data_IF_630262562519
#
_entry.id   IF_630262562519
#
_cell.length_a   1.000
_cell.length_b   1.000
_cell.length_c   1.000
_cell.angle_alpha   90.00
_cell.angle_beta   90.00
_cell.angle_gamma   90.00
#
_symmetry.space_group_name_H-M   'P 1'
#
loop_
_entity.id
_entity.type
_entity.pdbx_description
1 polymer ?
#
# COMPACT_ATOMS: atom_id res chain seq x y z
N UNK A 1 4.55 28.15 7.16
CA UNK A 1 3.32 28.62 7.76
C UNK A 1 2.44 27.80 7.68
N UNK A 2 1.29 27.69 9.05
CA UNK A 2 0.13 26.75 9.09
C UNK A 2 -0.10 26.38 7.47
N UNK A 3 -0.45 27.40 6.78
CA UNK A 3 -0.88 27.64 5.17
C UNK A 3 -0.26 26.50 4.58
N UNK A 4 1.11 27.04 4.23
CA UNK A 4 1.94 26.10 3.55
C UNK A 4 1.97 25.05 3.46
N UNK A 5 2.00 24.38 4.73
CA UNK A 5 2.48 23.10 5.53
C UNK A 5 0.59 22.52 4.98
N UNK A 6 -0.49 22.75 4.91
CA UNK A 6 -1.89 22.29 4.95
C UNK A 6 -1.86 22.49 3.17
N UNK A 7 -1.36 22.88 2.40
CA UNK A 7 -1.10 23.28 0.87
C UNK A 7 -0.66 22.06 0.53
N UNK A 8 0.84 21.78 1.14
CA UNK A 8 1.89 20.43 0.72
C UNK A 8 0.86 19.40 1.19
N UNK A 9 -0.02 18.94 2.26
CA UNK A 9 -0.37 17.88 2.72
C UNK A 9 -2.04 17.62 1.85
N UNK A 10 -2.34 18.83 1.44
CA UNK A 10 -3.46 18.57 0.43
C UNK A 10 -3.62 18.16 -0.73
N UNK A 11 -2.07 18.62 -1.08
CA UNK A 11 -1.83 18.24 -2.52
C UNK A 11 -1.24 17.12 -2.66
N UNK A 12 -0.55 16.28 -1.53
CA UNK A 12 0.29 14.82 -1.50
C UNK A 12 -1.07 13.79 -1.30
N UNK A 13 -2.16 14.08 -0.76
CA UNK A 13 -3.63 13.45 -0.16
C UNK A 13 -4.02 13.47 -1.86
N UNK A 14 -4.25 15.07 -2.85
CA UNK A 14 -4.66 14.77 -3.84
C UNK A 14 -4.27 13.66 -5.08
N UNK A 15 -2.98 13.54 -4.76
CA UNK A 15 -2.24 12.62 -5.89
C UNK A 15 -1.44 11.11 -5.22
N UNK A 16 -2.42 10.43 -4.42
CA UNK A 16 -2.08 9.24 -3.74
C UNK A 16 -3.54 8.73 -3.73
N UNK A 17 -2.97 7.21 -4.04
CA UNK A 17 -4.14 6.22 -3.35
C UNK A 17 -3.68 5.50 -2.88
N UNK A 18 -4.57 4.15 -2.42
CA UNK A 18 -4.00 3.23 -1.30
C UNK A 18 -5.02 1.58 -2.28
N UNK A 19 -4.32 0.89 -2.03
CA UNK A 19 -5.35 -0.56 -1.97
C UNK A 19 -4.93 -1.35 -1.15
N UNK A 20 -5.79 -2.61 -1.00
CA UNK A 20 -5.56 -3.37 0.52
C UNK A 20 -5.27 -4.78 -0.50
N UNK A 21 -5.35 -5.75 0.23
CA UNK A 21 -5.08 -7.19 0.05
C UNK A 21 -4.76 -7.94 1.09
N UNK A 22 -6.32 -8.65 1.33
CA UNK A 22 -6.34 -9.44 2.21
C UNK A 22 -6.50 -11.21 1.68
N UNK A 23 -5.74 -11.86 2.97
CA UNK A 23 -5.74 -13.60 2.38
C UNK A 23 -6.46 -14.38 3.21
N UNK A 24 -6.33 -13.75 4.89
CA UNK A 24 -7.04 -13.81 5.84
C UNK A 24 -7.67 -13.10 6.74
N UNK A 25 -8.73 -12.74 6.88
CA UNK A 25 -9.22 -12.28 8.18
C UNK A 25 -8.88 -11.66 9.54
N UNK A 26 -8.38 -10.64 10.29
CA UNK A 26 -8.29 -10.75 11.63
C UNK A 26 -9.13 -11.40 12.27
N UNK A 27 -8.74 -11.69 14.15
CA UNK A 27 -9.98 -11.88 14.70
C UNK A 27 -10.15 -10.46 15.52
N UNK A 28 -10.98 -10.54 16.01
CA UNK A 28 -12.08 -9.76 16.82
C UNK A 28 -11.69 -9.95 18.28
N UNK A 29 -10.79 -8.84 18.98
CA UNK A 29 -10.67 -9.17 20.24
C UNK A 29 -11.27 -9.52 21.33
N UNK A 30 -12.10 -8.73 21.05
CA UNK A 30 -13.40 -8.96 21.90
C UNK A 30 -14.26 -9.87 22.02
N UNK A 31 -14.58 -10.32 20.71
CA UNK A 31 -15.81 -11.72 20.68
C UNK A 31 -14.93 -13.39 20.01
N UNK A 32 -13.51 -12.53 19.88
CA UNK A 32 -12.51 -14.14 19.17
C UNK A 32 -13.34 -14.68 17.65
N UNK A 33 -14.11 -13.56 17.58
CA UNK A 33 -14.56 -14.06 15.98
C UNK A 33 -13.45 -13.48 14.77
N UNK A 34 -13.70 -14.12 13.42
CA UNK A 34 -12.97 -13.81 12.76
C UNK A 34 -13.90 -12.32 11.99
N UNK A 35 -13.17 -11.50 11.55
CA UNK A 35 -13.42 -10.45 11.11
C UNK A 35 -14.11 -10.24 9.51
N UNK A 36 -13.56 -11.38 8.97
CA UNK A 36 -13.72 -12.12 7.42
C UNK A 36 -12.73 -13.29 7.23
N UNK A 37 -14.33 -13.72 6.74
CA UNK A 37 -13.77 -15.65 6.36
C UNK A 37 -14.14 -15.28 4.99
N UNK A 38 -12.35 -15.88 4.79
CA UNK A 38 -11.81 -15.96 3.54
C UNK A 38 -11.36 -17.70 3.75
N UNK A 39 -11.70 -18.15 2.54
CA UNK A 39 -10.98 -19.29 1.92
C UNK A 39 -9.51 -19.75 2.11
N UNK A 40 -9.05 -20.98 2.15
CA UNK A 40 -7.86 -21.23 1.86
C UNK A 40 -6.57 -20.77 0.45
N UNK A 41 -7.86 -20.80 -0.83
CA UNK A 41 -7.57 -20.08 -1.86
C UNK A 41 -8.26 -18.82 -1.89
N UNK A 42 -8.71 -18.09 -1.48
CA UNK A 42 -8.93 -17.17 -1.64
C UNK A 42 -8.19 -15.74 -1.48
N UNK A 43 -8.51 -15.05 -1.88
CA UNK A 43 -8.18 -13.11 -1.57
C UNK A 43 -9.41 -12.08 -2.01
N UNK A 44 -9.37 -10.99 -0.95
CA UNK A 44 -10.14 -9.70 -1.15
C UNK A 44 -8.92 -8.69 -1.61
N UNK A 45 -9.12 -8.48 -2.71
CA UNK A 45 -8.62 -6.81 -2.71
C UNK A 45 -9.78 -6.09 -2.61
N UNK A 46 -9.34 -4.59 -2.06
CA UNK A 46 -10.01 -3.55 -1.50
C UNK A 46 -10.85 -3.70 -0.17
N UNK A 47 -10.69 -5.03 0.56
CA UNK A 47 -11.25 -4.64 2.32
C UNK A 47 -9.91 -3.96 2.48
N UNK A 48 -11.65 -3.37 4.00
CA UNK A 48 -11.18 -2.02 4.16
C UNK A 48 -9.98 -2.75 5.81
N UNK A 49 -9.88 -1.50 6.18
CA UNK A 49 -8.66 -2.10 7.80
C UNK A 49 -10.03 -2.49 8.59
N UNK A 50 -11.23 -2.30 8.54
CA UNK A 50 -12.38 -2.36 9.92
C UNK A 50 -13.17 -3.22 9.45
N UNK A 51 -12.55 -4.26 8.17
CA UNK A 51 -13.50 -5.41 7.55
C UNK A 51 -14.42 -5.15 6.81
N UNK A 52 -14.60 -3.89 6.64
CA UNK A 52 -15.74 -3.40 5.41
C UNK A 52 -15.14 -3.91 3.89
N UNK A 53 -16.18 -4.44 3.35
CA UNK A 53 -16.27 -5.04 2.40
C UNK A 53 -15.35 -4.49 0.95
N UNK A 54 -14.87 -5.08 0.28
CA UNK A 54 -13.73 -4.24 -0.87
C UNK A 54 -14.61 -4.99 -2.39
N UNK A 55 -13.54 -5.24 -3.18
CA UNK A 55 -13.65 -5.23 -4.34
C UNK A 55 -13.72 -6.99 -4.53
N UNK A 56 -14.58 -7.24 -4.00
CA UNK A 56 -14.83 -8.90 -3.52
C UNK A 56 -14.17 -9.74 -3.92
N UNK A 57 -14.06 -10.98 -3.54
CA UNK A 57 -13.27 -12.20 -3.07
C UNK A 57 -12.94 -13.29 -4.81
N UNK A 58 -12.07 -13.17 -4.45
CA UNK A 58 -11.28 -13.80 -5.60
C UNK A 58 -10.10 -14.53 -5.57
N UNK A 59 -9.90 -15.66 -6.37
CA UNK A 59 -8.94 -16.89 -6.43
C UNK A 59 -7.81 -16.64 -5.58
N UNK A 60 -6.82 -16.88 -4.94
CA UNK A 60 -5.66 -16.35 -4.53
C UNK A 60 -4.63 -16.62 -5.86
N UNK A 61 -3.69 -15.50 -5.59
CA UNK A 61 -3.41 -15.18 -6.98
C UNK A 61 -1.34 -15.20 -6.20
N UNK A 62 -0.49 -15.21 -7.54
CA UNK A 62 0.81 -15.33 -7.13
C UNK A 62 1.09 -13.63 -6.16
N UNK A 63 2.24 -13.42 -6.06
CA UNK A 63 2.41 -12.27 -5.36
C UNK A 63 2.79 -11.13 -6.87
N UNK A 64 3.39 -11.91 -7.84
CA UNK A 64 3.67 -10.78 -9.04
C UNK A 64 2.35 -10.77 -10.19
N UNK A 65 1.34 -11.23 -9.82
CA UNK A 65 -0.22 -11.32 -10.42
C UNK A 65 -0.62 -10.28 -9.63
N UNK A 66 -0.96 -10.61 -8.32
CA UNK A 66 -1.40 -9.21 -7.43
C UNK A 66 -0.81 -7.91 -6.91
N UNK A 67 0.33 -7.76 -7.35
CA UNK A 67 1.41 -6.66 -7.39
C UNK A 67 0.36 -6.08 -8.76
N UNK A 68 0.67 -6.65 -9.60
CA UNK A 68 0.61 -6.24 -11.05
C UNK A 68 -0.86 -5.88 -11.34
N UNK A 69 -1.96 -6.38 -10.56
CA UNK A 69 -3.69 -6.27 -10.74
C UNK A 69 -3.77 -4.24 -9.45
N UNK A 70 -2.77 -4.63 -8.39
CA UNK A 70 -2.49 -3.26 -7.36
C UNK A 70 -1.81 -2.11 -8.04
N UNK A 71 -0.85 -2.19 -8.93
CA UNK A 71 0.14 -1.45 -9.63
C UNK A 71 -1.18 -0.76 -10.47
N UNK A 72 -1.37 -1.49 -11.29
CA UNK A 72 -3.02 -0.84 -12.76
C UNK A 72 -3.81 -0.13 -12.10
N UNK A 73 -4.56 -0.51 -11.29
CA UNK A 73 -5.42 -0.15 -10.47
C UNK A 73 -5.16 1.49 -9.75
N UNK A 74 -4.20 1.34 -8.95
CA UNK A 74 -3.54 2.45 -8.34
C UNK A 74 -2.78 3.87 -9.46
N UNK A 75 -2.22 3.33 -10.38
CA UNK A 75 -1.83 4.29 -11.92
C UNK A 75 -2.87 4.73 -12.34
N UNK A 76 -3.91 4.21 -12.39
CA UNK A 76 -5.50 4.04 -13.30
C UNK A 76 -6.00 5.21 -12.40
N UNK A 77 -6.67 5.03 -11.09
CA UNK A 77 -6.46 6.07 -9.99
C UNK A 77 -6.01 7.46 -9.73
N UNK A 78 -5.06 7.42 -9.63
CA UNK A 78 -4.35 8.46 -9.67
C UNK A 78 -3.85 9.18 -11.29
N UNK A 79 -3.81 8.30 -12.01
CA UNK A 79 -4.09 9.30 -13.17
C UNK A 79 -2.41 9.16 -13.79
N UNK A 80 -1.92 8.46 -12.99
CA UNK A 80 -0.07 8.22 -13.40
C UNK A 80 -0.01 7.96 -14.84
N UNK A 81 1.23 8.63 -15.58
CA UNK A 81 1.84 8.68 -17.08
C UNK A 81 2.99 8.17 -16.88
N UNK A 82 3.46 7.88 -18.44
CA UNK A 82 4.77 7.25 -18.47
C UNK A 82 5.58 8.27 -18.35
N UNK A 83 6.89 8.04 -17.82
CA UNK A 83 8.04 9.17 -17.34
C UNK A 83 7.66 10.08 -16.15
N UNK A 84 6.61 9.72 -15.41
CA UNK A 84 6.15 10.06 -13.98
C UNK A 84 7.25 9.29 -12.85
N UNK A 85 6.92 9.79 -11.65
CA UNK A 85 7.90 9.42 -10.59
C UNK A 85 6.69 9.21 -8.90
N UNK A 86 7.13 8.28 -9.00
CA UNK A 86 6.73 7.79 -7.57
C UNK A 86 6.79 7.42 -6.10
N UNK A 87 5.99 7.79 -5.18
CA UNK A 87 6.27 6.75 -4.01
C UNK A 87 5.57 5.44 -3.94
N UNK A 88 5.92 4.87 -3.61
CA UNK A 88 5.77 3.10 -3.16
C UNK A 88 5.82 2.67 -2.11
N UNK A 89 4.80 2.21 -1.17
CA UNK A 89 4.93 2.08 0.19
C UNK A 89 4.29 0.32 0.07
N UNK A 90 4.71 -0.46 0.61
CA UNK A 90 4.07 -1.95 0.80
C UNK A 90 3.89 -1.83 2.64
N UNK A 91 2.95 -1.81 2.89
CA UNK A 91 2.43 -2.07 4.66
C UNK A 91 1.89 -3.65 4.87
N UNK A 92 2.46 -4.14 5.29
CA UNK A 92 1.88 -5.14 6.45
C UNK A 92 0.63 -4.95 7.08
N UNK A 93 -0.26 -5.90 6.80
CA UNK A 93 -1.28 -5.94 7.96
C UNK A 93 -1.13 -6.37 9.17
N UNK A 94 0.24 -7.30 9.67
CA UNK A 94 0.19 -7.85 10.71
C UNK A 94 1.06 -9.30 10.49
N UNK A 95 0.31 -9.82 9.63
CA UNK A 95 0.52 -11.69 9.61
C UNK A 95 1.87 -11.52 8.39
N UNK A 96 1.66 -10.93 7.40
CA UNK A 96 2.47 -10.71 6.20
C UNK A 96 3.86 -10.48 6.69
N UNK A 97 4.74 -11.32 6.47
CA UNK A 97 6.17 -10.86 6.84
C UNK A 97 7.02 -10.21 6.18
N UNK A 98 8.24 -9.59 6.48
CA UNK A 98 8.70 -8.79 5.92
C UNK A 98 9.67 -9.22 4.47
N UNK A 99 9.68 -10.33 4.48
CA UNK A 99 10.39 -11.15 3.25
C UNK A 99 9.15 -11.21 1.96
N UNK A 100 7.60 -11.66 2.86
CA UNK A 100 6.46 -11.79 1.48
C UNK A 100 6.57 -10.26 1.15
N UNK A 101 6.37 -9.03 1.98
CA UNK A 101 6.37 -7.54 1.76
C UNK A 101 7.24 -6.94 0.06
N UNK A 102 8.37 -7.94 0.70
CA UNK A 102 9.91 -7.69 0.25
C UNK A 102 9.37 -7.87 -1.77
N UNK A 103 9.13 -9.31 -1.50
CA UNK A 103 8.79 -10.09 -2.66
C UNK A 103 7.07 -9.27 -3.31
N UNK A 104 6.38 -8.69 -2.86
CA UNK A 104 5.57 -8.07 -3.71
C UNK A 104 6.06 -6.36 -3.73
N UNK A 105 6.60 -5.89 -2.98
CA UNK A 105 7.87 -4.86 -3.37
C UNK A 105 8.11 -4.99 -4.73
N UNK A 106 9.13 -5.98 -5.01
CA UNK A 106 9.52 -6.16 -6.38
C UNK A 106 9.27 -6.15 -7.24
N UNK A 107 7.57 -7.24 -7.00
CA UNK A 107 6.66 -7.56 -8.26
C UNK A 107 6.37 -5.89 -8.71
N UNK A 108 5.89 -5.22 -7.74
CA UNK A 108 5.18 -3.79 -7.81
C UNK A 108 6.14 -2.78 -8.88
N UNK A 109 7.50 -2.75 -8.58
CA UNK A 109 8.43 -1.95 -8.99
C UNK A 109 9.02 -2.60 -10.46
N UNK A 110 8.59 -3.84 -10.47
CA UNK A 110 9.09 -4.18 -11.71
C UNK A 110 7.68 -4.01 -12.67
N UNK A 111 6.59 -3.93 -12.11
CA UNK A 111 5.37 -3.25 -13.17
C UNK A 111 5.67 -2.02 -13.22
N UNK A 112 5.78 -1.13 -12.85
CA UNK A 112 5.87 -0.11 -12.92
C UNK A 112 6.96 0.71 -13.83
N UNK A 113 8.53 -0.60 -13.46
CA UNK A 113 9.03 -0.10 -14.81
C UNK A 113 8.66 -0.67 -16.14
N UNK A 114 8.22 -1.44 -16.18
CA UNK A 114 7.05 -2.14 -17.64
C UNK A 114 5.96 -0.50 -18.35
N UNK A 115 5.90 0.12 -17.21
CA UNK A 115 4.56 1.47 -17.84
C UNK A 115 5.51 2.98 -17.89
N UNK A 116 7.36 2.68 -17.79
CA UNK A 116 8.07 3.59 -17.87
C UNK A 116 7.74 4.72 -16.86
N UNK A 117 7.34 4.61 -15.27
CA UNK A 117 7.39 4.64 -13.96
C UNK A 117 8.13 4.25 -13.39
N UNK A 118 8.87 5.64 -12.62
CA UNK A 118 10.01 5.69 -11.74
C UNK A 118 9.93 6.09 -10.04
N UNK A 119 9.87 4.54 -9.74
CA UNK A 119 10.07 4.51 -8.11
C UNK A 119 10.99 5.50 -7.14
N UNK A 120 11.24 6.71 -6.73
CA UNK A 120 11.81 7.68 -6.24
C UNK A 120 11.93 7.59 -4.68
N UNK A 121 10.88 6.91 -4.01
CA UNK A 121 10.75 6.98 -2.96
C UNK A 121 10.22 5.91 -2.41
N UNK A 122 10.48 5.17 -1.13
CA UNK A 122 9.76 4.02 -0.71
C UNK A 122 9.94 3.52 1.18
N UNK A 123 9.08 3.09 1.08
CA UNK A 123 9.19 2.23 2.33
C UNK A 123 8.46 0.65 2.75
N UNK A 124 9.11 -0.23 3.00
CA UNK A 124 8.35 -1.44 3.40
C UNK A 124 8.30 -1.94 4.52
N UNK A 125 7.27 -1.70 5.27
CA UNK A 125 6.91 -2.99 6.60
C UNK A 125 5.60 -2.67 7.18
N UNK A 126 5.61 -2.08 8.17
CA UNK A 126 4.31 -2.49 9.87
C UNK A 126 4.73 -1.22 10.15
N UNK A 127 3.40 -0.44 9.38
CA UNK A 127 3.31 1.21 9.74
C UNK A 127 1.35 1.02 10.73
N UNK A 128 0.31 0.39 9.98
CA UNK A 128 -0.63 0.13 10.41
C UNK A 128 -0.82 -1.73 10.26
N UNK A 129 -1.38 -2.09 10.96
CA UNK A 129 -1.95 -3.17 11.19
C UNK A 129 -3.32 -3.47 11.75
N UNK A 130 -4.00 -4.60 11.68
CA UNK A 130 -4.50 -5.02 12.19
C UNK A 130 -4.32 -6.83 12.79
N UNK A 131 -4.24 -6.68 13.66
CA UNK A 131 -3.89 -7.42 14.51
C UNK A 131 -3.33 -8.65 13.62
N UNK A 132 -4.05 -10.01 13.10
CA UNK A 132 -3.19 -11.03 12.69
C UNK A 132 -3.27 -11.24 11.11
N UNK A 133 -4.25 -9.83 11.00
CA UNK A 133 -4.52 -10.16 9.43
C UNK A 133 -3.06 -10.79 8.51
N UNK A 134 -3.51 -11.60 7.74
CA UNK A 134 -2.90 -11.87 6.58
C UNK A 134 -3.32 -10.96 5.46
N UNK A 135 -2.51 -9.76 5.08
CA UNK A 135 -2.39 -9.53 3.57
C UNK A 135 -1.69 -8.25 4.18
N UNK A 136 -1.29 -7.05 2.91
CA UNK A 136 -0.92 -5.84 2.71
C UNK A 136 -1.36 -4.59 2.54
N UNK A 137 -1.28 -3.23 2.36
CA UNK A 137 -1.78 -2.83 1.99
C UNK A 137 -0.48 -1.94 0.59
N UNK A 138 -0.67 -1.52 -0.44
CA UNK A 138 0.44 -0.82 -1.56
C UNK A 138 -0.68 0.51 -1.48
N UNK A 139 0.41 1.21 -0.98
CA UNK A 139 0.31 2.58 -1.18
C UNK A 139 1.23 3.52 -2.35
N UNK A 140 0.58 4.69 -3.40
CA UNK A 140 1.30 5.18 -4.00
C UNK A 140 1.03 6.45 -4.05
N UNK A 141 1.60 7.34 -4.77
CA UNK A 141 1.54 8.71 -4.69
C UNK A 141 2.42 9.37 -5.92
N UNK A 142 2.06 10.11 -6.63
CA UNK A 142 2.74 11.28 -7.30
C UNK A 142 4.04 12.22 -7.00
N UNK A 143 5.06 12.32 -7.52
CA UNK A 143 6.31 12.88 -6.25
C UNK A 143 6.58 13.60 -7.73
N UNK A 144 6.69 14.80 -7.13
CA UNK A 144 7.58 16.20 -7.65
C UNK A 144 9.00 16.31 -6.81
N UNK A 145 9.68 17.22 -7.06
CA UNK A 145 11.23 17.44 -6.36
C UNK A 145 10.73 18.09 -5.33
N UNK A 146 9.49 18.57 -4.94
CA UNK A 146 9.84 19.31 -3.79
C UNK A 146 9.13 18.41 -2.82
N UNK A 147 7.75 17.45 -3.12
CA UNK A 147 7.58 16.25 -2.47
C UNK A 147 8.50 15.29 -1.79
N UNK A 148 9.96 15.04 -2.73
CA UNK A 148 10.94 14.08 -2.78
C UNK A 148 11.91 14.92 -1.69
N UNK A 149 11.86 16.01 -1.68
CA UNK A 149 13.25 16.72 -0.91
C UNK A 149 12.35 16.68 0.49
N UNK A 150 10.97 17.00 0.64
CA UNK A 150 10.24 16.67 1.64
C UNK A 150 10.53 15.27 2.61
N UNK A 151 10.07 14.01 2.19
CA UNK A 151 10.00 13.19 2.25
C UNK A 151 11.95 12.71 2.77
N UNK A 152 12.84 13.41 2.22
CA UNK A 152 14.06 12.98 2.14
C UNK A 152 14.79 13.94 3.12
N UNK A 153 13.79 14.86 4.19
CA UNK A 153 14.10 15.58 4.98
C UNK A 153 14.05 14.93 6.06
N UNK A 154 15.48 14.75 7.35
CA UNK A 154 15.31 14.07 8.38
C UNK A 154 14.09 14.39 9.17
N UNK A 155 13.56 13.14 9.70
CA UNK A 155 13.02 12.93 10.83
C UNK A 155 13.18 12.31 11.92
N UNK A 156 12.10 12.29 13.30
CA UNK A 156 12.87 11.05 14.13
C UNK A 156 10.97 11.29 14.81
N UNK A 157 10.74 9.64 15.03
CA UNK A 157 10.01 9.70 16.01
C UNK A 157 10.13 8.06 16.38
N UNK A 158 9.45 7.55 17.53
CA UNK A 158 9.79 6.34 17.82
C UNK A 158 9.50 5.03 16.95
N UNK A 159 8.93 5.16 15.94
CA UNK A 159 9.15 4.22 14.59
C UNK A 159 9.96 4.73 13.49
N UNK A 160 10.25 5.69 12.97
CA UNK A 160 10.89 6.29 11.67
C UNK A 160 11.86 7.13 11.98
N UNK A 161 12.81 6.61 12.03
CA UNK A 161 13.85 7.59 11.67
C UNK A 161 15.02 7.63 10.13
N UNK A 162 15.38 9.11 9.68
CA UNK A 162 15.71 9.32 8.63
C UNK A 162 17.09 9.98 8.61
#
# INVERSE_FOLDING_TARGET
>A
SLEEVAAVAQRFADNMATLAVAVRGATHPQTGTLLAELGDDEMEIGMGQHGEEGGGRQPLKSADETAAIMVNALVKDIGIEPGERVMLIINGSGATTLMEQLIVYRAAVKELAKQDIEVVANFVGEMLTVQEQAGFQMFMARMDDELLRLWNAPCTTPYLKK
#
